data_IF_615399299469
#
_entry.id   IF_615399299469
#
_cell.length_a   1.000
_cell.length_b   1.000
_cell.length_c   1.000
_cell.angle_alpha   90.00
_cell.angle_beta   90.00
_cell.angle_gamma   90.00
#
_symmetry.space_group_name_H-M   'P 1'
#
loop_
_entity.id
_entity.type
_entity.pdbx_description
1 polymer ?
#
# COMPACT_ATOMS: atom_id res chain seq x y z
N UNK A 1 -21.79 48.67 -36.88
CA UNK A 1 -20.85 48.69 -35.67
C UNK A 1 -20.72 47.15 -35.28
N UNK A 2 -19.36 46.59 -35.08
CA UNK A 2 -19.17 45.86 -33.85
C UNK A 2 -18.29 46.25 -32.63
N UNK A 3 -18.24 45.69 -31.71
CA UNK A 3 -17.63 46.29 -30.40
C UNK A 3 -16.27 45.63 -30.20
N UNK A 4 -15.06 45.72 -29.56
CA UNK A 4 -14.08 45.60 -29.32
C UNK A 4 -14.12 44.39 -28.95
N UNK A 5 -12.50 43.79 -28.42
CA UNK A 5 -11.93 42.53 -28.17
C UNK A 5 -11.51 43.09 -26.60
N UNK A 6 -11.08 42.38 -25.77
CA UNK A 6 -11.05 41.75 -24.71
C UNK A 6 -11.38 40.30 -24.75
N UNK A 7 -10.74 39.60 -23.99
CA UNK A 7 -9.05 39.28 -23.48
C UNK A 7 -8.52 38.03 -23.87
N UNK A 8 -7.50 37.55 -24.23
CA UNK A 8 -6.88 36.47 -24.85
C UNK A 8 -6.00 36.20 -23.47
N UNK A 9 -6.41 34.92 -22.58
CA UNK A 9 -5.64 34.14 -21.80
C UNK A 9 -4.41 34.15 -21.99
N UNK A 10 -3.10 34.32 -21.46
CA UNK A 10 -2.42 34.42 -21.42
C UNK A 10 -1.59 33.07 -21.54
N UNK A 11 -2.05 32.07 -21.22
CA UNK A 11 -1.40 30.81 -21.41
C UNK A 11 -2.57 29.46 -21.90
N UNK A 12 -2.02 29.06 -23.27
CA UNK A 12 -2.54 28.19 -23.76
C UNK A 12 -1.29 27.21 -23.30
N UNK A 13 -1.77 25.33 -23.24
CA UNK A 13 -0.91 24.39 -23.03
C UNK A 13 -0.74 24.64 -21.69
N UNK A 14 -1.66 24.18 -21.00
CA UNK A 14 -2.02 23.16 -19.70
C UNK A 14 -2.53 21.65 -20.47
N UNK A 15 -1.29 20.69 -20.78
CA UNK A 15 -2.03 19.16 -20.87
C UNK A 15 -3.51 18.90 -20.27
N UNK A 16 -4.61 18.25 -20.85
CA UNK A 16 -5.69 18.58 -20.36
C UNK A 16 -5.64 17.25 -18.95
N UNK A 17 -6.22 17.81 -17.95
CA UNK A 17 -5.97 16.96 -16.59
C UNK A 17 -6.00 15.44 -16.80
N UNK A 18 -5.17 14.37 -16.10
CA UNK A 18 -5.77 13.46 -16.06
C UNK A 18 -6.87 13.59 -14.81
N UNK A 19 -7.71 12.77 -15.28
CA UNK A 19 -9.01 12.23 -14.25
C UNK A 19 -8.56 12.23 -13.06
N UNK A 20 -8.86 13.60 -12.66
CA UNK A 20 -8.86 13.94 -10.88
C UNK A 20 -9.85 12.72 -10.44
N UNK A 21 -9.25 11.41 -10.21
CA UNK A 21 -9.91 10.48 -9.30
C UNK A 21 -10.64 11.29 -8.28
N UNK A 22 -11.29 11.53 -7.78
CA UNK A 22 -11.85 11.99 -6.62
C UNK A 22 -11.72 11.30 -5.43
N UNK A 23 -10.25 11.68 -5.04
CA UNK A 23 -10.02 10.48 -3.62
C UNK A 23 -9.10 11.72 -3.06
N UNK A 24 -9.29 11.43 -1.82
CA UNK A 24 -9.15 12.66 -0.68
C UNK A 24 -7.50 12.38 -0.40
N UNK A 25 -6.74 11.79 -0.99
CA UNK A 25 -5.48 11.42 -0.86
C UNK A 25 -4.61 12.98 -1.84
N UNK A 26 -3.33 13.40 -1.34
CA UNK A 26 -2.91 14.22 -1.77
C UNK A 26 -2.26 13.64 -3.27
N UNK A 27 -1.67 13.90 -4.57
CA UNK A 27 -1.35 13.64 -5.84
C UNK A 27 0.16 13.17 -5.31
N UNK A 28 0.36 12.33 -6.26
CA UNK A 28 2.22 12.08 -5.83
C UNK A 28 2.58 13.32 -6.53
N UNK A 29 3.05 14.11 -7.49
CA UNK A 29 3.46 14.78 -7.72
C UNK A 29 3.25 16.63 -6.96
N UNK A 30 1.75 16.44 -5.77
CA UNK A 30 1.86 17.46 -5.08
C UNK A 30 2.94 17.01 -3.91
N UNK A 31 3.13 15.80 -3.53
CA UNK A 31 4.03 15.80 -2.22
C UNK A 31 5.54 15.31 -2.79
N UNK A 32 5.65 15.04 -3.92
CA UNK A 32 7.05 15.82 -4.95
C UNK A 32 7.45 17.07 -4.87
N UNK A 33 6.78 18.15 -5.33
CA UNK A 33 6.92 19.29 -5.01
C UNK A 33 7.16 19.87 -4.03
N UNK A 34 6.37 19.26 -3.10
CA UNK A 34 6.44 19.89 -1.12
C UNK A 34 7.63 19.25 -0.53
N UNK A 35 8.14 18.46 -1.68
CA UNK A 35 9.72 17.57 -1.01
C UNK A 35 9.25 16.78 0.29
N UNK A 36 7.98 16.31 0.30
CA UNK A 36 7.53 15.23 2.03
C UNK A 36 8.02 13.89 1.23
N UNK A 37 8.35 12.76 2.34
CA UNK A 37 8.15 11.52 2.03
C UNK A 37 7.03 11.41 1.61
N UNK A 38 7.13 10.19 0.55
CA UNK A 38 6.01 9.31 -0.05
C UNK A 38 6.04 7.84 -0.02
N UNK A 39 4.63 7.39 0.68
CA UNK A 39 4.80 6.05 0.90
C UNK A 39 3.79 5.54 -0.09
N UNK A 40 4.23 4.14 -0.82
CA UNK A 40 3.59 3.94 -2.09
C UNK A 40 3.31 2.30 -1.86
N UNK A 41 2.21 1.58 -2.37
CA UNK A 41 1.60 0.09 -2.08
C UNK A 41 2.78 -0.17 -2.95
N UNK A 42 2.97 -1.53 -2.72
CA UNK A 42 3.87 -2.69 -3.23
C UNK A 42 3.24 -3.74 -3.31
N UNK A 43 3.94 -4.59 -4.17
CA UNK A 43 3.72 -6.47 -4.90
C UNK A 43 4.79 -6.86 -5.19
N UNK A 44 4.87 -7.98 -4.75
CA UNK A 44 5.55 -9.00 -4.65
C UNK A 44 6.26 -9.43 -5.92
N UNK A 45 6.17 -8.88 -7.18
CA UNK A 45 6.06 -9.34 -8.39
C UNK A 45 7.69 -8.54 -9.12
N UNK A 46 7.55 -7.17 -8.18
CA UNK A 46 8.79 -6.48 -8.34
C UNK A 46 9.51 -5.98 -7.55
N UNK A 47 11.38 -6.61 -7.37
CA UNK A 47 11.84 -6.44 -6.61
C UNK A 47 12.85 -5.55 -6.62
N UNK A 48 12.51 -4.43 -5.73
CA UNK A 48 13.40 -2.98 -5.40
C UNK A 48 14.23 -3.31 -3.79
N UNK A 49 15.40 -2.72 -4.30
CA UNK A 49 16.44 -2.41 -2.87
C UNK A 49 16.20 -1.22 -2.23
N UNK A 50 16.58 -1.28 -0.86
CA UNK A 50 16.68 0.48 -0.20
C UNK A 50 17.91 0.81 -0.72
N UNK A 51 17.98 2.41 -1.57
CA UNK A 51 18.88 2.58 -1.94
C UNK A 51 18.95 3.00 -3.67
N UNK A 52 17.68 2.12 -4.19
CA UNK A 52 17.34 2.34 -5.49
C UNK A 52 16.46 3.67 -5.66
N UNK A 53 16.82 4.67 -6.58
CA UNK A 53 16.51 6.12 -6.82
C UNK A 53 15.56 6.24 -8.09
N UNK A 54 14.35 6.74 -7.58
CA UNK A 54 12.79 6.79 -8.31
C UNK A 54 13.01 8.82 -8.51
N UNK A 55 12.65 8.60 -9.62
CA UNK A 55 11.91 9.63 -10.43
C UNK A 55 10.90 10.11 -10.33
N UNK A 56 10.33 11.01 -9.31
CA UNK A 56 8.79 11.44 -9.19
C UNK A 56 7.70 12.38 -10.55
N UNK A 57 8.86 12.92 -11.30
CA UNK A 57 8.38 13.08 -12.74
C UNK A 57 7.49 11.95 -13.35
N UNK A 58 8.20 11.05 -13.24
CA UNK A 58 8.02 9.39 -14.32
C UNK A 58 6.85 8.60 -13.36
N UNK A 59 6.33 9.18 -12.12
CA UNK A 59 5.10 8.20 -11.65
C UNK A 59 4.31 7.80 -12.33
N UNK A 60 3.72 8.03 -13.69
CA UNK A 60 2.84 7.49 -14.28
C UNK A 60 3.31 6.47 -15.17
N UNK A 61 4.88 6.35 -15.71
CA UNK A 61 5.41 5.30 -16.52
C UNK A 61 5.48 4.14 -15.29
N UNK A 62 5.29 2.81 -16.34
CA UNK A 62 5.76 1.73 -15.55
C UNK A 62 7.29 1.52 -15.05
N UNK A 63 8.17 2.44 -15.81
CA UNK A 63 9.41 2.17 -15.16
C UNK A 63 9.78 3.62 -14.58
N UNK A 64 9.57 4.09 -13.66
CA UNK A 64 9.95 5.46 -12.53
C UNK A 64 11.19 5.26 -12.34
N UNK A 65 12.06 4.13 -12.14
CA UNK A 65 13.32 3.78 -11.61
C UNK A 65 14.52 4.12 -12.21
N UNK A 66 15.73 4.44 -11.31
CA UNK A 66 16.48 5.27 -12.06
C UNK A 66 17.73 4.03 -12.48
N UNK A 67 17.99 3.36 -13.86
CA UNK A 67 19.05 2.68 -13.98
C UNK A 67 20.38 2.57 -13.73
N UNK A 68 20.82 3.82 -13.39
CA UNK A 68 22.22 4.44 -12.98
C UNK A 68 22.72 4.60 -11.29
N UNK A 69 23.05 3.71 -10.65
CA UNK A 69 23.19 4.20 -9.08
C UNK A 69 23.60 5.39 -8.66
N UNK A 70 23.38 6.04 -8.14
CA UNK A 70 24.38 7.43 -7.52
C UNK A 70 25.20 7.01 -6.69
N UNK A 71 24.75 5.70 -5.39
CA UNK A 71 25.43 5.23 -4.46
C UNK A 71 26.33 4.07 -4.88
N UNK A 72 27.47 3.96 -4.53
CA UNK A 72 28.84 2.98 -4.65
C UNK A 72 27.93 1.64 -4.33
N UNK A 73 28.23 0.24 -5.42
CA UNK A 73 28.02 -0.81 -5.16
C UNK A 73 28.45 -1.82 -4.18
N UNK A 74 27.48 -2.90 -3.81
CA UNK A 74 28.10 -3.86 -2.56
C UNK A 74 29.33 -4.29 -2.53
N UNK A 75 30.04 -4.91 -3.94
CA UNK A 75 31.28 -5.38 -3.31
C UNK A 75 32.26 -4.00 -3.49
N UNK A 76 32.15 -3.02 -3.88
CA UNK A 76 32.77 -1.70 -4.00
C UNK A 76 32.84 -1.30 -2.31
N UNK A 77 31.75 -1.39 -2.08
CA UNK A 77 31.63 -1.18 -0.17
C UNK A 77 32.39 -2.03 0.50
N UNK A 78 31.72 -3.54 -0.03
CA UNK A 78 33.17 -4.68 0.62
C UNK A 78 34.41 -4.36 0.52
N UNK A 79 34.40 -4.00 -0.47
CA UNK A 79 36.22 -3.76 -0.57
C UNK A 79 36.87 -2.70 -0.13
N UNK A 80 36.13 -1.48 0.26
CA UNK A 80 36.68 -0.31 0.72
C UNK A 80 36.27 -0.52 2.68
N UNK A 81 35.35 -1.41 2.85
CA UNK A 81 35.35 -2.01 4.25
C UNK A 81 36.31 -2.66 4.93
N UNK A 82 36.79 -2.04 5.79
CA UNK A 82 38.00 -2.46 6.99
C UNK A 82 37.22 -3.46 7.49
N UNK A 83 37.67 -4.80 7.89
CA UNK A 83 36.97 -5.61 8.37
C UNK A 83 36.43 -5.39 9.80
N UNK A 84 37.00 -4.46 10.40
CA UNK A 84 36.05 -4.06 11.29
C UNK A 84 35.17 -2.71 11.17
N UNK A 85 35.29 -2.43 10.05
CA UNK A 85 34.23 -1.23 10.04
C UNK A 85 32.66 -1.12 10.15
N UNK A 86 32.22 0.04 10.99
CA UNK A 86 30.80 -0.30 11.37
C UNK A 86 29.74 0.60 10.63
N UNK A 87 30.47 1.02 9.08
CA UNK A 87 29.99 1.78 8.30
C UNK A 87 29.46 0.86 6.94
N UNK A 88 29.02 -0.20 7.38
CA UNK A 88 28.14 -0.65 5.97
C UNK A 88 27.20 -0.62 5.43
N UNK A 89 26.02 -0.40 4.79
CA UNK A 89 25.12 -0.12 4.27
C UNK A 89 24.18 -1.47 5.24
N UNK A 90 23.45 -0.80 6.17
CA UNK A 90 22.57 -1.68 7.22
C UNK A 90 21.65 -1.37 7.17
N UNK A 91 21.18 -2.55 6.00
CA UNK A 91 19.53 -2.52 6.69
C UNK A 91 18.99 -3.40 7.89
N UNK A 92 17.89 -2.60 8.79
CA UNK A 92 17.59 -2.65 9.85
C UNK A 92 15.80 -3.40 9.93
N UNK A 93 15.67 -4.10 10.07
CA UNK A 93 14.18 -4.73 10.88
C UNK A 93 14.35 -3.80 11.89
N UNK A 94 13.50 -2.76 11.82
CA UNK A 94 13.27 -2.33 13.25
C UNK A 94 11.13 -2.60 13.71
N UNK A 95 11.25 -3.55 14.73
CA UNK A 95 9.79 -4.09 14.76
C UNK A 95 8.82 -2.97 15.72
N UNK A 96 9.66 -1.23 15.90
CA UNK A 96 9.19 -0.71 16.36
C UNK A 96 9.24 0.61 15.92
N UNK A 97 8.99 0.45 13.97
CA UNK A 97 9.10 1.81 13.16
C UNK A 97 8.48 2.44 13.31
N UNK A 98 8.21 3.53 14.05
CA UNK A 98 7.15 4.36 14.02
C UNK A 98 5.61 4.27 14.35
N UNK A 99 5.14 2.89 13.92
CA UNK A 99 4.02 2.19 14.41
C UNK A 99 4.27 0.67 15.10
N UNK A 100 4.16 0.64 16.53
CA UNK A 100 3.84 -0.17 17.13
C UNK A 100 2.72 -1.44 16.27
N UNK A 101 3.44 -2.48 15.69
CA UNK A 101 2.69 -3.30 15.05
C UNK A 101 1.20 -3.59 15.53
N UNK A 102 0.33 -3.51 14.43
CA UNK A 102 -1.12 -2.05 14.90
C UNK A 102 -1.96 -3.31 13.69
N UNK A 103 -2.77 -4.03 14.86
CA UNK A 103 -4.29 -4.92 13.78
C UNK A 103 -5.14 -3.47 13.80
N UNK A 104 -5.41 -2.66 12.90
CA UNK A 104 -6.64 -2.21 12.59
C UNK A 104 -7.60 -3.09 11.85
N UNK A 105 -9.10 -3.05 12.19
CA UNK A 105 -9.75 -3.45 11.59
C UNK A 105 -10.90 -2.40 11.62
N UNK A 106 -11.61 -2.46 10.04
CA UNK A 106 -12.44 -1.62 10.01
C UNK A 106 -13.53 -1.85 9.39
N UNK A 107 -14.98 -1.89 10.12
CA UNK A 107 -16.58 -2.26 9.25
C UNK A 107 -17.03 -0.69 8.96
N UNK A 108 -16.96 -0.70 7.80
CA UNK A 108 -17.70 1.31 7.53
C UNK A 108 -19.18 0.60 6.46
N UNK A 109 -20.15 1.71 6.56
CA UNK A 109 -21.37 1.50 5.85
C UNK A 109 -21.63 2.71 5.07
N UNK A 110 -21.76 3.08 4.45
CA UNK A 110 -22.19 4.74 3.96
C UNK A 110 -23.06 4.70 2.47
N UNK A 111 -23.80 5.37 2.24
CA UNK A 111 -24.60 5.80 1.11
C UNK A 111 -23.47 6.83 0.21
N UNK A 112 -23.13 7.29 0.58
CA UNK A 112 -22.55 8.59 0.03
C UNK A 112 -21.31 8.80 -0.01
N UNK A 113 -20.26 8.79 0.84
CA UNK A 113 -18.94 8.53 0.86
C UNK A 113 -18.30 7.74 0.65
N UNK A 114 -17.23 8.04 -0.50
CA UNK A 114 -16.28 7.15 -1.02
C UNK A 114 -15.13 7.01 0.14
N UNK A 115 -14.75 8.05 0.56
CA UNK A 115 -13.41 8.83 1.51
C UNK A 115 -13.01 7.48 2.35
N UNK A 116 -14.51 7.18 2.98
CA UNK A 116 -14.99 6.10 3.93
C UNK A 116 -14.23 4.96 3.43
N UNK A 117 -14.42 4.28 2.40
CA UNK A 117 -13.58 2.87 2.24
C UNK A 117 -12.64 3.21 1.73
N UNK A 118 -11.69 3.60 1.56
CA UNK A 118 -10.08 3.91 1.20
C UNK A 118 -9.24 2.56 1.56
N UNK A 119 -8.13 1.98 1.14
CA UNK A 119 -7.06 1.35 1.24
C UNK A 119 -6.18 2.07 2.55
N UNK A 120 -6.05 1.18 3.41
CA UNK A 120 -5.08 1.84 4.61
C UNK A 120 -3.44 2.25 3.43
N UNK A 121 -2.53 2.94 4.35
CA UNK A 121 -1.40 2.74 4.45
C UNK A 121 -1.10 3.91 3.57
N UNK A 122 -1.13 4.06 2.31
CA UNK A 122 -0.24 5.00 1.61
C UNK A 122 -0.81 6.14 0.88
N UNK A 123 0.36 7.37 1.05
CA UNK A 123 0.08 8.68 1.14
C UNK A 123 -0.17 9.34 0.01
N UNK A 124 0.21 8.40 -1.75
CA UNK A 124 -0.55 9.12 -2.92
C UNK A 124 -1.42 8.13 -3.46
N UNK A 125 -2.11 8.99 -4.51
CA UNK A 125 -2.88 8.64 -5.49
C UNK A 125 -2.90 7.63 -6.20
N UNK A 126 -4.19 6.92 -6.98
CA UNK A 126 -4.31 6.12 -7.06
C UNK A 126 -3.64 5.90 -8.74
N UNK A 127 -2.59 6.89 -9.28
CA UNK A 127 -2.26 6.95 -10.47
C UNK A 127 -0.98 6.32 -10.60
N UNK A 128 -0.62 5.26 -9.86
CA UNK A 128 0.73 4.96 -9.68
C UNK A 128 1.16 4.06 -11.25
N UNK A 129 1.21 4.52 -12.43
CA UNK A 129 1.87 3.49 -13.42
C UNK A 129 2.67 2.51 -13.14
N UNK A 130 3.62 2.27 -12.53
CA UNK A 130 4.65 0.84 -12.13
C UNK A 130 3.69 0.24 -10.83
N UNK A 131 2.52 0.54 -9.86
CA UNK A 131 2.55 0.45 -8.41
C UNK A 131 1.09 -0.67 -9.52
N UNK A 132 0.68 -0.94 -10.53
CA UNK A 132 -0.34 -1.50 -11.18
C UNK A 132 -0.62 -2.98 -10.48
N UNK A 133 0.28 -3.73 -10.35
CA UNK A 133 0.06 -4.59 -9.75
C UNK A 133 -0.28 -5.21 -8.15
N UNK A 134 -0.32 -3.77 -7.69
CA UNK A 134 -0.34 -4.18 -6.02
C UNK A 134 -2.35 -3.85 -5.95
N UNK A 135 -2.83 -4.68 -5.01
CA UNK A 135 -4.10 -5.22 -4.94
C UNK A 135 -4.65 -3.78 -4.50
N UNK A 136 -3.87 -3.13 -3.59
CA UNK A 136 -4.80 -2.01 -3.03
C UNK A 136 -4.34 -0.47 -3.86
N UNK A 137 -4.26 -0.21 -4.57
CA UNK A 137 -3.98 0.77 -6.09
C UNK A 137 -5.28 0.37 -6.73
N UNK A 138 -5.60 -1.47 -7.26
CA UNK A 138 -6.84 -1.80 -7.88
C UNK A 138 -7.93 -1.59 -7.01
N UNK A 139 -8.18 -2.07 -5.85
CA UNK A 139 -9.12 -1.40 -5.11
C UNK A 139 -9.65 0.14 -4.53
N UNK A 140 -8.55 1.00 -4.96
CA UNK A 140 -8.42 2.11 -4.83
C UNK A 140 -9.49 2.48 -5.82
N UNK A 141 -8.70 2.53 -7.39
CA UNK A 141 -9.78 2.37 -8.49
C UNK A 141 -10.81 2.26 -8.59
N UNK A 142 -10.77 0.67 -8.22
CA UNK A 142 -12.65 0.52 -8.38
C UNK A 142 -13.02 1.10 -7.93
N UNK A 143 -12.94 1.78 -6.39
CA UNK A 143 -13.38 2.84 -5.20
C UNK A 143 -14.34 3.74 -5.63
N UNK A 144 -12.78 4.85 -6.51
CA UNK A 144 -12.69 5.90 -7.37
C UNK A 144 -14.11 5.77 -8.01
N UNK A 145 -13.84 5.04 -9.08
CA UNK A 145 -14.97 5.10 -10.34
C UNK A 145 -16.55 4.00 -9.90
N UNK A 146 -16.42 3.69 -8.56
CA UNK A 146 -17.93 3.35 -7.81
C UNK A 146 -18.68 4.52 -7.12
N UNK A 147 -19.94 4.39 -8.36
CA UNK A 147 -21.09 5.33 -8.21
C UNK A 147 -22.13 4.48 -7.33
N UNK A 148 -21.93 3.64 -6.95
CA UNK A 148 -23.07 3.12 -6.39
C UNK A 148 -23.97 3.84 -5.23
N UNK A 149 -24.84 3.49 -4.44
CA UNK A 149 -25.12 4.49 -3.40
C UNK A 149 -25.38 3.44 -2.24
N UNK A 150 -24.97 2.36 -2.17
CA UNK A 150 -24.63 1.60 -1.23
C UNK A 150 -23.26 0.81 -1.10
N UNK A 151 -22.62 1.46 -0.38
CA UNK A 151 -21.26 1.11 0.21
C UNK A 151 -21.25 0.28 1.71
N UNK A 152 -20.59 -0.79 1.76
CA UNK A 152 -20.25 -1.66 2.98
C UNK A 152 -18.78 -2.27 2.69
N UNK A 153 -17.66 -1.64 3.70
CA UNK A 153 -16.38 -2.23 3.23
C UNK A 153 -16.12 -2.57 4.87
N UNK A 154 -15.52 -3.75 4.64
CA UNK A 154 -14.24 -4.63 5.87
C UNK A 154 -13.18 -4.63 5.26
N UNK A 155 -12.54 -3.63 6.20
CA UNK A 155 -10.78 -3.23 5.95
C UNK A 155 -10.12 -3.81 6.86
N UNK A 156 -8.93 -4.27 7.10
CA UNK A 156 -8.06 -5.21 7.95
C UNK A 156 -6.46 -4.72 7.35
N UNK A 157 -5.65 -4.14 8.29
CA UNK A 157 -4.46 -4.11 8.04
C UNK A 157 -3.83 -4.39 9.37
N UNK A 158 -2.54 -4.93 9.43
CA UNK A 158 -1.63 -5.51 9.81
C UNK A 158 -0.29 -4.97 9.56
N UNK A 159 0.41 -4.57 10.58
CA UNK A 159 1.66 -3.63 10.59
C UNK A 159 2.48 -4.57 11.35
N UNK A 160 3.70 -5.03 10.93
CA UNK A 160 4.40 -6.02 11.87
C UNK A 160 5.85 -5.82 12.14
N UNK A 161 6.87 -4.79 11.30
CA UNK A 161 7.80 -3.87 11.18
C UNK A 161 8.24 -2.96 9.90
N UNK A 162 9.17 -2.54 10.29
CA UNK A 162 10.01 -2.01 8.67
C UNK A 162 11.44 -2.24 8.28
N UNK A 163 11.85 -1.88 7.45
CA UNK A 163 13.05 -2.10 7.38
C UNK A 163 13.75 -1.17 6.75
N UNK A 164 14.76 -0.71 7.35
CA UNK A 164 14.97 0.98 6.75
C UNK A 164 16.66 0.45 6.48
N UNK A 165 16.97 1.79 5.92
CA UNK A 165 18.50 2.12 5.20
C UNK A 165 18.50 3.07 6.90
N UNK A 166 19.80 2.38 7.97
CA UNK A 166 20.19 3.11 8.18
C UNK A 166 21.20 4.44 7.97
N UNK A 167 22.20 3.52 7.29
CA UNK A 167 23.28 4.66 7.00
C UNK A 167 23.06 4.33 4.91
N UNK A 168 22.68 5.68 4.53
CA UNK A 168 22.65 5.56 2.74
C UNK A 168 24.28 5.27 2.63
N UNK A 169 24.67 4.27 1.74
CA UNK A 169 26.09 4.00 1.63
C UNK A 169 26.37 5.25 0.77
N UNK A 170 27.67 5.20 0.43
CA UNK A 170 28.49 6.51 -0.26
C UNK A 170 28.05 7.06 -1.55
N UNK A 171 27.82 8.11 -1.97
CA UNK A 171 27.54 8.26 -3.69
C UNK A 171 29.16 8.25 -3.93
N UNK A 172 28.68 7.99 -5.71
CA UNK A 172 29.52 7.44 -6.39
C UNK A 172 30.97 8.95 -6.55
N UNK A 173 32.23 8.67 -7.15
CA UNK A 173 33.23 9.97 -7.41
C UNK A 173 31.88 10.93 -8.48
N UNK A 174 31.42 9.91 -9.31
CA UNK A 174 30.39 10.72 -10.53
C UNK A 174 29.21 11.53 -9.90
N UNK A 175 28.61 10.73 -8.94
CA UNK A 175 27.83 11.96 -8.38
C UNK A 175 28.11 13.02 -7.78
N UNK A 176 29.16 12.65 -7.30
CA UNK A 176 29.48 13.57 -6.04
C UNK A 176 30.24 14.63 -7.41
N UNK A 177 30.79 14.62 -8.35
CA UNK A 177 31.78 15.59 -9.25
C UNK A 177 30.10 16.15 -10.09
N UNK A 178 29.00 15.73 -10.24
CA UNK A 178 27.18 16.53 -10.96
C UNK A 178 26.96 17.44 -9.38
N UNK A 179 27.03 17.08 -8.53
CA UNK A 179 26.60 17.69 -6.97
C UNK A 179 27.35 18.76 -7.14
N UNK A 180 28.85 18.62 -7.33
CA UNK A 180 29.90 20.14 -7.01
C UNK A 180 29.98 21.03 -7.99
N UNK A 181 30.13 20.44 -9.34
CA UNK A 181 31.12 21.24 -10.28
C UNK A 181 29.60 21.06 -11.80
N UNK A 182 29.23 19.71 -11.86
CA UNK A 182 28.07 19.83 -12.84
C UNK A 182 26.67 19.75 -13.02
N UNK A 183 26.54 21.27 -12.16
CA UNK A 183 24.80 21.67 -12.28
C UNK A 183 24.31 21.58 -10.99
N UNK A 184 24.68 20.81 -10.02
CA UNK A 184 24.46 20.83 -8.88
C UNK A 184 22.82 19.60 -8.41
N UNK A 185 22.79 19.59 -7.24
CA UNK A 185 21.18 19.17 -6.97
C UNK A 185 19.92 19.33 -8.15
N UNK A 186 20.26 19.95 -9.26
CA UNK A 186 19.25 19.66 -10.36
C UNK A 186 19.86 18.71 -11.51
N UNK A 187 20.59 18.69 -12.00
CA UNK A 187 21.47 17.88 -12.77
C UNK A 187 21.39 16.49 -11.85
N UNK A 188 21.98 16.61 -10.52
CA UNK A 188 21.87 15.19 -9.84
C UNK A 188 20.63 14.55 -10.19
N UNK A 189 19.35 15.20 -9.77
CA UNK A 189 17.70 14.54 -9.49
C UNK A 189 17.37 14.07 -10.92
N UNK A 190 17.81 15.25 -12.22
CA UNK A 190 17.80 14.75 -13.46
C UNK A 190 18.30 13.42 -13.95
N UNK A 191 19.20 13.30 -13.35
CA UNK A 191 19.82 12.16 -13.67
C UNK A 191 19.59 10.51 -12.76
N UNK A 192 20.11 10.89 -11.57
CA UNK A 192 19.47 9.77 -10.59
C UNK A 192 17.90 9.85 -9.99
N UNK A 193 17.48 11.17 -10.05
CA UNK A 193 16.52 10.80 -9.37
C UNK A 193 16.42 12.18 -8.33
N UNK A 194 14.52 12.30 -7.83
CA UNK A 194 14.84 13.51 -7.04
C UNK A 194 13.98 12.57 -5.35
N UNK A 195 13.89 11.23 -5.45
CA UNK A 195 13.89 10.45 -4.26
C UNK A 195 14.79 8.99 -4.42
N UNK A 196 14.37 8.28 -3.56
CA UNK A 196 15.37 7.22 -2.87
C UNK A 196 14.74 6.40 -2.06
N UNK A 197 14.37 4.78 -2.46
CA UNK A 197 14.02 4.17 -1.28
C UNK A 197 14.68 4.14 -0.48
N UNK A 198 14.25 4.49 0.69
CA UNK A 198 14.73 4.45 1.96
C UNK A 198 14.15 3.26 2.56
N UNK A 199 13.33 2.29 2.41
CA UNK A 199 12.60 1.22 3.35
C UNK A 199 11.27 0.62 3.06
N UNK A 200 11.02 -0.37 3.49
CA UNK A 200 9.86 -1.53 3.13
C UNK A 200 8.98 -1.20 4.63
N UNK A 201 7.69 -0.96 4.52
CA UNK A 201 6.51 -1.36 5.37
C UNK A 201 6.40 -2.73 5.51
N UNK A 202 6.69 -3.73 6.59
CA UNK A 202 6.39 -4.79 6.49
C UNK A 202 5.09 -4.79 7.52
N UNK A 203 4.08 -5.84 6.59
CA UNK A 203 2.64 -6.46 7.17
C UNK A 203 1.87 -7.05 5.97
N UNK A 204 0.69 -7.28 6.56
CA UNK A 204 -0.30 -6.69 5.21
C UNK A 204 -1.63 -6.37 4.87
N UNK A 205 -2.21 -6.38 4.04
CA UNK A 205 -3.50 -5.32 4.08
C UNK A 205 -4.55 -6.11 3.65
N UNK A 206 -5.67 -6.62 3.93
CA UNK A 206 -7.26 -7.13 3.46
C UNK A 206 -8.54 -5.87 3.34
N UNK A 207 -8.75 -5.93 2.65
CA UNK A 207 -9.93 -4.88 2.32
C UNK A 207 -10.79 -5.79 1.09
N UNK A 208 -12.06 -5.57 1.79
CA UNK A 208 -13.43 -5.91 1.02
C UNK A 208 -14.60 -4.68 1.07
N UNK A 209 -14.66 -4.38 -0.39
CA UNK A 209 -16.33 -3.88 -0.42
C UNK A 209 -17.08 -4.41 -0.87
N UNK A 210 -18.52 -4.42 -0.43
CA UNK A 210 -19.69 -4.64 -1.05
C UNK A 210 -20.61 -3.24 -1.53
N UNK A 211 -20.99 -3.42 -3.04
CA UNK A 211 -21.59 -2.40 -3.57
C UNK A 211 -23.02 -2.82 -4.52
N UNK A 212 -23.93 -1.96 -4.00
CA UNK A 212 -25.20 -2.13 -5.07
C UNK A 212 -25.52 -0.70 -5.31
N UNK A 213 -26.37 -0.44 -6.40
CA UNK A 213 -27.47 0.84 -7.23
C UNK A 213 -28.91 0.27 -6.47
N UNK A 214 -28.86 1.38 -5.82
CA UNK A 214 -30.43 1.96 -5.24
C UNK A 214 -31.36 2.33 -5.85
N UNK A 215 -30.94 3.03 -7.33
CA UNK A 215 -31.51 3.68 -7.69
C UNK A 215 -32.85 2.72 -8.33
N UNK A 216 -32.61 1.94 -9.23
CA UNK A 216 -33.69 1.14 -9.39
C UNK A 216 -34.42 0.21 -8.66
N UNK A 217 -34.30 -0.09 -6.88
CA UNK A 217 -34.94 -0.68 -5.84
C UNK A 217 -35.94 -0.24 -4.97
N UNK A 218 -37.02 -0.70 -4.71
CA UNK A 218 -37.75 -0.67 -3.83
C UNK A 218 -37.50 0.00 -2.28
N UNK A 219 -38.06 0.44 -1.63
CA UNK A 219 -37.55 0.57 -0.21
C UNK A 219 -37.59 -0.45 0.64
N UNK A 220 -38.08 -1.36 0.69
CA UNK A 220 -38.24 -2.24 0.64
C UNK A 220 -37.56 -3.58 0.65
N UNK A 221 -36.79 -3.56 -0.94
CA UNK A 221 -35.92 -4.27 -1.76
C UNK A 221 -34.44 -3.77 -1.07
N UNK A 222 -34.53 -2.58 -0.44
CA UNK A 222 -33.43 -1.86 -0.06
C UNK A 222 -32.98 -2.22 0.99
N UNK A 223 -34.12 -2.45 1.67
CA UNK A 223 -33.73 -2.61 3.29
C UNK A 223 -33.13 -4.35 3.45
N UNK A 224 -33.79 -4.83 2.89
CA UNK A 224 -33.72 -6.27 2.76
C UNK A 224 -32.28 -6.86 2.33
N UNK A 225 -31.85 -5.90 1.14
CA UNK A 225 -30.55 -6.08 0.52
C UNK A 225 -29.21 -5.26 1.69
N UNK A 226 -29.89 -3.97 2.23
CA UNK A 226 -29.14 -3.94 3.26
C UNK A 226 -28.93 -4.89 4.78
N UNK A 227 -29.84 -5.91 4.78
CA UNK A 227 -29.73 -6.43 5.75
C UNK A 227 -28.85 -7.66 5.07
N UNK A 228 -29.14 -8.43 4.13
CA UNK A 228 -28.50 -9.43 3.62
C UNK A 228 -26.17 -8.70 3.36
N UNK A 229 -26.02 -7.24 3.20
CA UNK A 229 -25.05 -7.07 3.32
C UNK A 229 -24.55 -6.72 4.86
N UNK A 230 -25.24 -6.33 5.54
CA UNK A 230 -25.28 -6.77 6.99
C UNK A 230 -24.56 -8.31 7.43
N UNK A 231 -25.41 -9.33 7.00
CA UNK A 231 -25.18 -10.66 7.17
C UNK A 231 -23.91 -11.03 6.72
N UNK A 232 -23.26 -10.49 5.85
CA UNK A 232 -22.00 -10.67 5.00
C UNK A 232 -20.84 -10.58 5.84
N UNK A 233 -21.02 -9.09 6.81
CA UNK A 233 -19.93 -8.23 7.79
C UNK A 233 -20.33 -8.41 8.91
N UNK A 234 -21.04 -8.56 9.22
CA UNK A 234 -21.47 -9.03 10.94
C UNK A 234 -22.04 -10.47 11.44
N UNK A 235 -21.75 -10.73 12.27
CA UNK A 235 -22.44 -11.98 12.98
C UNK A 235 -23.81 -11.63 13.60
N UNK A 236 -24.48 -11.51 12.54
CA UNK A 236 -26.06 -10.98 13.14
C UNK A 236 -26.62 -12.30 12.91
N UNK A 237 -27.33 -13.11 13.76
CA UNK A 237 -28.17 -14.00 13.92
C UNK A 237 -29.20 -13.71 13.58
N UNK A 238 -29.89 -13.37 12.26
CA UNK A 238 -30.91 -13.14 11.80
C UNK A 238 -31.48 -14.04 11.09
N UNK A 239 -31.97 -15.17 11.67
CA UNK A 239 -32.43 -16.13 10.94
C UNK A 239 -33.78 -16.24 11.32
N UNK A 240 -34.65 -14.81 11.09
CA UNK A 240 -36.30 -14.64 10.28
C UNK A 240 -36.45 -14.70 8.70
N UNK A 241 -37.16 -15.91 8.49
CA UNK A 241 -36.97 -16.64 7.43
C UNK A 241 -37.68 -15.71 6.45
N UNK A 242 -36.46 -15.18 5.26
CA UNK A 242 -36.92 -14.50 4.29
C UNK A 242 -37.76 -15.08 3.22
N UNK A 243 -39.03 -15.85 3.42
CA UNK A 243 -40.06 -15.77 2.93
C UNK A 243 -40.35 -14.50 2.10
N UNK A 244 -40.19 -13.91 1.27
CA UNK A 244 -40.64 -13.16 0.22
C UNK A 244 -40.43 -13.62 -1.52
N UNK A 245 -41.23 -14.24 -1.72
CA UNK A 245 -41.56 -15.23 -2.94
C UNK A 245 -41.86 -13.97 -3.92
N UNK A 246 -41.54 -12.78 -3.61
CA UNK A 246 -42.52 -11.50 -4.92
C UNK A 246 -41.52 -9.94 -4.85
N UNK A 247 -40.29 -10.06 -4.24
CA UNK A 247 -39.22 -9.15 -4.07
C UNK A 247 -38.59 -9.43 -5.86
N UNK A 248 -39.00 -9.76 -6.84
CA UNK A 248 -38.47 -9.10 -8.15
C UNK A 248 -37.32 -8.22 -8.07
N UNK A 249 -36.34 -8.25 -7.03
CA UNK A 249 -35.27 -7.10 -7.17
C UNK A 249 -34.33 -7.69 -8.20
N UNK A 250 -34.09 -7.22 -9.22
CA UNK A 250 -32.72 -7.33 -9.92
C UNK A 250 -31.98 -6.53 -9.49
N UNK A 251 -30.87 -7.25 -8.08
CA UNK A 251 -30.34 -6.84 -7.44
C UNK A 251 -28.93 -7.19 -7.65
N UNK A 252 -28.34 -6.05 -8.32
CA UNK A 252 -26.95 -6.37 -8.86
C UNK A 252 -26.32 -5.53 -7.26
N UNK A 253 -24.89 -6.60 -7.40
CA UNK A 253 -24.16 -6.72 -5.98
C UNK A 253 -22.82 -6.86 -6.78
N UNK A 254 -21.93 -6.13 -6.36
CA UNK A 254 -20.90 -6.18 -7.16
C UNK A 254 -19.73 -5.85 -6.00
N UNK A 255 -18.75 -6.85 -5.44
CA UNK A 255 -17.72 -7.20 -4.62
C UNK A 255 -16.78 -6.84 -5.38
N UNK A 256 -15.71 -6.02 -4.26
CA UNK A 256 -14.42 -5.53 -4.98
C UNK A 256 -13.42 -6.16 -3.60
N UNK A 257 -12.64 -6.28 -3.89
CA UNK A 257 -11.60 -6.99 -2.86
C UNK A 257 -10.10 -7.29 -2.88
N UNK A 258 -9.04 -7.31 -2.13
CA UNK A 258 -7.95 -7.64 -2.23
C UNK A 258 -7.38 -8.16 -0.88
N UNK A 259 -6.66 -9.22 -1.04
CA UNK A 259 -5.72 -9.54 0.02
C UNK A 259 -4.15 -9.60 -0.46
N UNK A 260 -2.94 -8.57 0.16
CA UNK A 260 -1.57 -8.24 -0.37
C UNK A 260 -0.74 -8.95 0.45
N UNK A 261 -1.29 -10.50 1.05
CA UNK A 261 -0.57 -10.88 1.59
C UNK A 261 -0.61 -12.55 0.17
N UNK A 262 -1.67 -12.71 0.34
CA UNK A 262 -1.87 -13.77 -1.19
C UNK A 262 -1.50 -13.36 -2.35
N UNK A 263 -1.85 -12.46 -2.82
CA UNK A 263 -1.68 -11.53 -3.80
C UNK A 263 -3.20 -11.46 -4.67
N UNK A 264 -4.09 -11.73 -3.84
CA UNK A 264 -5.53 -12.13 -4.19
C UNK A 264 -6.53 -10.81 -4.47
N UNK A 265 -6.61 -10.83 -5.87
CA UNK A 265 -7.70 -9.66 -5.74
C UNK A 265 -9.42 -10.48 -6.73
N UNK A 266 -10.03 -9.72 -5.66
CA UNK A 266 -11.72 -9.92 -6.34
C UNK A 266 -12.31 -8.71 -6.91
N UNK A 267 -12.85 -9.44 -7.97
CA UNK A 267 -13.93 -7.75 -8.53
C UNK A 267 -15.08 -9.23 -9.09
N UNK A 268 -16.00 -8.86 -9.00
CA UNK A 268 -17.32 -9.72 -8.86
C UNK A 268 -18.53 -8.89 -8.95
N UNK A 269 -18.94 -8.81 -10.67
CA UNK A 269 -20.28 -7.83 -10.44
C UNK A 269 -21.56 -9.03 -10.95
N UNK A 270 -22.58 -8.92 -10.20
CA UNK A 270 -23.69 -10.07 -10.57
C UNK A 270 -24.89 -9.93 -9.99
N UNK A 271 -25.72 -10.17 -10.71
CA UNK A 271 -27.23 -9.84 -10.64
C UNK A 271 -28.06 -10.66 -10.34
N UNK A 272 -29.01 -11.43 -9.58
CA UNK A 272 -29.66 -12.10 -9.11
C UNK A 272 -31.35 -11.48 -9.61
N UNK A 273 -31.85 -12.58 -9.83
CA UNK A 273 -33.80 -12.32 -9.46
C UNK A 273 -34.06 -12.80 -8.31
N UNK A 274 -32.93 -13.76 -7.54
CA UNK A 274 -33.60 -14.62 -6.00
C UNK A 274 -32.15 -15.09 -5.36
N UNK A 275 -32.28 -14.89 -3.92
CA UNK A 275 -30.88 -15.19 -2.94
C UNK A 275 -31.16 -16.85 -2.83
N UNK A 276 -31.88 -17.97 -3.04
CA UNK A 276 -31.75 -18.99 -3.57
C UNK A 276 -31.08 -19.65 -4.84
N UNK A 277 -30.54 -18.52 -5.79
CA UNK A 277 -29.63 -19.00 -6.73
C UNK A 277 -28.04 -19.86 -6.27
N UNK A 278 -27.53 -20.65 -7.23
CA UNK A 278 -25.86 -20.97 -7.34
C UNK A 278 -25.04 -20.04 -6.95
N UNK A 279 -25.55 -18.99 -7.92
CA UNK A 279 -24.61 -17.69 -7.94
C UNK A 279 -24.71 -16.86 -6.52
N UNK A 280 -25.66 -16.64 -6.31
CA UNK A 280 -25.62 -16.04 -4.71
C UNK A 280 -25.09 -16.88 -3.38
N UNK A 281 -24.81 -17.75 -3.69
CA UNK A 281 -24.12 -19.06 -2.60
C UNK A 281 -23.00 -19.16 -2.88
N UNK A 282 -22.54 -19.11 -4.12
CA UNK A 282 -21.21 -19.06 -4.27
C UNK A 282 -20.62 -17.65 -3.90
N UNK A 283 -21.17 -16.12 -4.41
CA UNK A 283 -20.73 -15.30 -3.84
C UNK A 283 -20.61 -15.00 -2.29
N UNK A 284 -21.47 -15.78 -1.74
CA UNK A 284 -21.32 -15.35 -0.43
C UNK A 284 -20.32 -16.27 0.09
N UNK A 285 -19.80 -17.59 -0.13
CA UNK A 285 -19.11 -18.06 -0.09
C UNK A 285 -17.26 -17.67 -0.64
N UNK A 286 -17.50 -16.92 -0.97
CA UNK A 286 -16.56 -15.97 -1.82
C UNK A 286 -16.22 -14.75 -0.75
N UNK A 287 -17.37 -14.21 -0.44
CA UNK A 287 -17.29 -13.22 0.32
C UNK A 287 -16.35 -13.59 1.76
N UNK A 288 -17.41 -14.73 2.19
CA UNK A 288 -17.08 -15.47 3.38
C UNK A 288 -15.02 -15.51 3.53
N UNK A 289 -14.70 -16.59 2.47
CA UNK A 289 -13.60 -16.67 2.71
C UNK A 289 -12.43 -15.17 2.47
N UNK A 290 -12.65 -13.89 1.82
CA UNK A 290 -12.05 -12.79 1.92
C UNK A 290 -12.25 -12.57 3.41
N UNK A 291 -13.52 -12.26 3.98
CA UNK A 291 -13.83 -12.32 5.08
C UNK A 291 -12.89 -12.51 6.53
N UNK A 292 -12.49 -13.88 5.76
CA UNK A 292 -11.79 -15.06 7.24
C UNK A 292 -10.39 -14.77 6.67
N UNK A 293 -10.16 -14.10 5.74
CA UNK A 293 -8.65 -13.75 5.08
C UNK A 293 -8.16 -12.75 5.85
N UNK A 294 -9.14 -11.76 6.12
CA UNK A 294 -8.96 -10.52 7.12
C UNK A 294 -8.68 -10.47 8.48
N UNK A 295 -9.92 -11.47 9.25
CA UNK A 295 -10.10 -12.12 10.57
C UNK A 295 -9.16 -12.60 11.00
N UNK A 296 -8.11 -13.50 10.16
CA UNK A 296 -6.77 -14.57 10.18
C UNK A 296 -5.75 -13.27 9.95
N UNK A 297 -5.68 -12.15 9.46
CA UNK A 297 -4.73 -11.68 8.96
C UNK A 297 -3.22 -11.46 9.77
N UNK A 298 -3.37 -11.26 11.02
CA UNK A 298 -2.41 -11.11 12.06
C UNK A 298 -1.41 -12.30 12.06
N UNK A 299 -2.76 -13.77 12.56
CA UNK A 299 -1.75 -14.84 12.51
C UNK A 299 -1.48 -15.28 10.89
N UNK A 300 -1.89 -15.21 10.07
CA UNK A 300 -1.32 -15.54 8.85
C UNK A 300 0.19 -14.77 8.63
N UNK A 301 0.19 -13.31 8.75
CA UNK A 301 1.59 -12.59 8.92
C UNK A 301 2.74 -12.83 9.91
N UNK A 302 2.14 -13.02 10.94
CA UNK A 302 3.32 -13.91 12.02
C UNK A 302 3.59 -15.13 11.68
N UNK A 303 2.88 -15.94 10.76
CA UNK A 303 3.17 -17.26 10.79
C UNK A 303 4.01 -17.18 9.27
N UNK A 304 3.86 -15.97 8.53
CA UNK A 304 4.73 -16.13 7.19
C UNK A 304 6.20 -15.50 7.24
N UNK A 305 6.25 -14.39 8.64
CA UNK A 305 7.24 -14.11 9.46
C UNK A 305 7.79 -15.10 9.55
N UNK A 306 7.66 -16.17 10.61
CA UNK A 306 8.52 -16.83 11.24
C UNK A 306 8.91 -18.08 10.10
N UNK A 307 8.31 -18.38 8.79
CA UNK A 307 8.78 -18.93 7.94
C UNK A 307 10.07 -18.49 7.16
N UNK A 308 10.00 -17.51 7.44
CA UNK A 308 11.09 -16.70 6.92
C UNK A 308 12.53 -16.69 7.96
N UNK A 309 12.10 -17.01 8.79
CA UNK A 309 12.95 -16.66 9.90
C UNK A 309 13.38 -15.92 10.85
N UNK A 310 12.21 -14.42 10.33
CA UNK A 310 12.20 -13.47 11.22
C UNK A 310 11.27 -13.29 12.51
N UNK A 311 11.80 -13.85 13.37
CA UNK A 311 10.53 -13.55 14.45
C UNK A 311 10.38 -12.06 15.25
N UNK A 312 9.44 -11.69 14.62
CA UNK A 312 8.68 -10.71 15.29
C UNK A 312 8.08 -10.14 17.01
N UNK A 313 9.19 -11.12 17.48
CA UNK A 313 8.78 -11.62 19.41
C UNK A 313 9.68 -12.49 20.17
N UNK A 314 9.74 -12.39 21.07
CA UNK A 314 10.62 -13.12 21.80
C UNK A 314 9.82 -14.72 20.93
N UNK A 315 10.85 -15.76 21.24
CA UNK A 315 10.43 -17.33 20.48
C UNK A 315 9.54 -17.59 21.20
N UNK A 316 9.23 -17.27 22.61
CA UNK A 316 8.36 -18.23 23.60
C UNK A 316 6.68 -17.12 23.21
N UNK A 317 6.74 -16.34 22.79
CA UNK A 317 5.56 -15.53 22.72
C UNK A 317 4.60 -15.83 21.23
N UNK A 318 5.91 -16.24 20.39
CA UNK A 318 5.95 -16.42 18.88
C UNK A 318 5.34 -17.85 18.98
N UNK A 319 6.04 -18.92 19.41
CA UNK A 319 5.49 -20.18 19.59
C UNK A 319 4.41 -20.64 20.35
N UNK A 320 3.58 -19.61 21.90
CA UNK A 320 2.63 -19.88 21.77
C UNK A 320 1.50 -19.17 20.80
N UNK A 321 1.31 -17.83 20.33
CA UNK A 321 0.90 -17.44 19.20
C UNK A 321 0.63 -18.12 18.11
N UNK A 322 1.66 -19.03 17.64
CA UNK A 322 1.81 -20.55 16.87
C UNK A 322 1.16 -21.55 16.88
N UNK A 323 0.59 -21.92 18.52
CA UNK A 323 -0.02 -23.20 19.22
C UNK A 323 -1.36 -22.77 18.55
N UNK A 324 -2.31 -24.40 18.18
CA UNK A 324 -3.07 -24.50 17.01
C UNK A 324 -4.46 -24.30 18.35
N UNK A 325 -4.26 -24.09 19.74
CA UNK A 325 -4.73 -23.93 20.56
C UNK A 325 -4.77 -22.34 20.84
N UNK A 326 -4.74 -21.75 20.67
CA UNK A 326 -4.57 -19.93 20.70
C UNK A 326 -5.24 -19.51 19.82
N UNK A 327 -5.45 -19.98 18.32
CA UNK A 327 -5.98 -19.63 17.30
C UNK A 327 -7.30 -19.50 16.90
N UNK A 328 -8.03 -20.56 18.17
CA UNK A 328 -9.31 -20.80 17.80
C UNK A 328 -9.62 -19.95 19.02
N UNK A 329 -9.28 -19.35 19.86
CA UNK A 329 -10.05 -19.31 20.71
C UNK A 329 -9.96 -17.11 21.71
N UNK A 330 -8.72 -16.64 20.75
CA UNK A 330 -8.20 -15.02 21.29
C UNK A 330 -7.48 -14.26 20.07
N UNK A 331 -8.78 -13.73 19.87
CA UNK A 331 -8.90 -11.97 19.61
C UNK A 331 -8.29 -11.39 20.14
N UNK A 332 -8.43 -11.04 21.53
CA UNK A 332 -8.21 -10.23 22.71
C UNK A 332 -6.31 -10.35 23.17
N UNK A 333 -5.51 -10.94 22.93
CA UNK A 333 -4.01 -10.38 22.63
C UNK A 333 -3.69 -9.05 22.03
N UNK A 334 -3.34 -8.08 22.34
CA UNK A 334 -2.44 -7.30 21.97
C UNK A 334 -1.78 -7.68 21.26
N UNK A 335 -1.93 -7.54 19.78
CA UNK A 335 -0.61 -8.35 18.70
C UNK A 335 0.46 -6.34 18.61
N UNK A 336 1.23 -6.28 19.53
CA UNK A 336 2.23 -5.70 20.05
C UNK A 336 3.40 -5.99 19.64
N UNK A 337 4.16 -6.05 18.81
CA UNK A 337 5.48 -6.66 18.68
C UNK A 337 6.02 -5.59 19.58
N UNK A 338 6.99 -6.62 20.14
CA UNK A 338 8.61 -6.13 21.45
C UNK A 338 9.38 -5.29 20.30
N UNK A 339 9.08 -3.97 21.04
CA UNK A 339 10.43 -3.05 20.81
C UNK A 339 11.41 -3.17 21.46
N UNK A 340 12.30 -3.99 20.18
CA UNK A 340 13.59 -4.24 20.58
C UNK A 340 14.88 -4.92 19.44
N UNK A 341 14.18 -5.68 18.90
CA UNK A 341 14.58 -6.86 17.19
C UNK A 341 15.17 -5.62 16.53
N UNK A 342 16.29 -5.19 16.75
CA UNK A 342 16.92 -4.53 15.71
C UNK A 342 18.01 -5.65 14.72
N UNK A 343 17.89 -6.31 13.79
CA UNK A 343 18.47 -7.36 13.08
C UNK A 343 19.39 -6.80 11.70
N UNK A 344 20.36 -7.06 11.07
CA UNK A 344 21.07 -6.22 9.90
C UNK A 344 20.26 -7.65 9.18
N UNK A 345 19.84 -7.06 8.20
CA UNK A 345 19.45 -8.10 6.62
C UNK A 345 20.53 -7.60 5.63
N UNK A 346 20.61 -8.68 4.88
CA UNK A 346 20.68 -8.90 3.45
C UNK A 346 20.00 -8.75 2.40
N UNK A 347 20.20 -8.44 1.09
CA UNK A 347 19.37 -8.56 0.24
C UNK A 347 18.64 -9.57 -0.31
N UNK A 348 19.28 -10.65 0.02
CA UNK A 348 18.50 -12.45 -0.36
C UNK A 348 17.24 -12.23 0.86
N UNK A 349 17.64 -11.58 2.43
CA UNK A 349 16.40 -11.46 3.18
C UNK A 349 15.24 -10.52 2.53
N UNK A 350 15.78 -9.20 1.90
CA UNK A 350 14.83 -8.27 1.21
C UNK A 350 14.17 -9.20 0.05
N UNK A 351 14.61 -9.91 -0.71
CA UNK A 351 14.03 -10.58 -1.45
C UNK A 351 13.25 -12.06 -1.31
N UNK A 352 13.60 -12.50 0.10
CA UNK A 352 12.59 -13.62 0.70
C UNK A 352 11.35 -12.61 0.98
N UNK A 353 11.48 -11.68 1.77
CA UNK A 353 10.43 -11.04 1.94
C UNK A 353 9.25 -10.08 0.88
N UNK A 354 9.85 -9.85 -0.45
CA UNK A 354 9.16 -9.02 -1.31
C UNK A 354 9.00 -10.19 -1.55
N UNK A 355 9.07 -11.54 -2.53
CA UNK A 355 8.59 -12.69 -3.30
C UNK A 355 7.17 -13.27 -2.03
N UNK A 356 7.34 -13.19 -0.80
CA UNK A 356 6.99 -13.55 0.51
C UNK A 356 5.35 -12.81 0.62
N UNK A 357 5.35 -11.58 -0.18
CA UNK A 357 4.16 -10.94 0.00
C UNK A 357 3.72 -10.10 1.70
N UNK A 358 5.32 -9.93 1.90
CA UNK A 358 5.32 -9.23 3.52
C UNK A 358 5.44 -7.66 3.32
N UNK A 359 6.43 -7.04 2.06
CA UNK A 359 6.34 -5.73 1.76
C UNK A 359 4.91 -5.24 0.82
N UNK A 360 4.28 -4.50 2.19
CA UNK A 360 3.08 -4.11 1.55
C UNK A 360 3.54 -2.37 0.81
N UNK A 361 4.52 -1.80 1.37
CA UNK A 361 4.53 -0.74 0.68
C UNK A 361 6.01 -0.17 0.68
N UNK A 362 6.60 0.83 -0.19
CA UNK A 362 7.58 1.54 0.05
C UNK A 362 7.56 3.03 0.71
N UNK A 363 8.78 2.97 1.22
CA UNK A 363 8.93 4.59 2.02
C UNK A 363 10.34 5.13 1.17
N UNK A 364 10.08 6.37 0.42
CA UNK A 364 10.39 6.87 -0.39
C UNK A 364 10.83 8.79 -0.03
N UNK A 365 12.19 8.54 0.02
CA UNK A 365 12.62 9.64 0.67
C UNK A 365 13.26 10.69 -0.17
N UNK A 366 13.09 12.50 -0.36
CA UNK A 366 13.57 12.95 -1.41
C UNK A 366 15.47 12.86 -0.68
N UNK A 367 16.01 12.57 -2.02
CA UNK A 367 17.59 13.02 -2.31
C UNK A 367 17.77 14.23 -1.22
N UNK A 368 17.30 15.10 -1.63
CA UNK A 368 17.77 16.56 -0.66
C UNK A 368 17.83 16.37 0.85
N UNK A 369 16.99 15.48 1.27
CA UNK A 369 17.47 15.19 2.64
C UNK A 369 18.62 14.23 3.09
N UNK A 370 19.31 13.29 1.86
CA UNK A 370 20.52 12.75 1.99
C UNK A 370 21.84 13.78 2.87
N UNK A 371 22.45 13.38 3.71
CA UNK A 371 23.64 14.38 4.46
C UNK A 371 24.48 14.42 3.53
N UNK A 372 24.66 12.99 3.16
CA UNK A 372 25.72 13.70 2.02
C UNK A 372 25.76 14.43 0.99
N UNK A 373 24.26 14.03 0.23
CA UNK A 373 23.84 15.29 -1.27
C UNK A 373 24.34 16.93 -0.49
N UNK A 374 23.56 17.15 1.21
CA UNK A 374 24.08 18.50 1.10
C UNK A 374 25.60 18.98 1.64
N UNK A 375 25.78 17.73 2.05
CA UNK A 375 27.60 18.50 2.48
C UNK A 375 28.15 18.82 0.97
N UNK A 376 27.91 17.73 0.08
CA UNK A 376 28.46 17.90 -1.65
C UNK A 376 28.33 19.09 -1.75
N UNK A 377 27.27 19.69 -1.60
CA UNK A 377 26.33 20.76 -2.51
C UNK A 377 26.83 22.21 -1.58
N UNK A 378 27.23 22.22 -0.14
CA UNK A 378 27.47 23.32 0.42
C UNK A 378 28.83 23.43 0.84
N UNK A 379 29.74 22.28 0.93
CA UNK A 379 31.24 22.41 1.30
C UNK A 379 32.19 23.07 -0.03
N UNK A 380 32.84 23.88 0.39
CA UNK A 380 34.05 24.17 -0.60
C UNK A 380 34.89 23.00 -0.94
N UNK A 381 35.13 22.10 -0.30
CA UNK A 381 36.09 20.84 -0.71
C UNK A 381 36.10 20.58 -2.12
N UNK A 382 37.52 20.74 -2.90
CA UNK A 382 37.87 20.08 -3.79
C UNK A 382 37.75 18.66 -4.19
N UNK A 383 37.18 17.76 -5.03
CA UNK A 383 36.83 16.25 -5.04
C UNK A 383 38.08 15.61 -6.15
#
# INVERSE_FOLDING_TARGET
>A
MPVASMDADPFPDAAPDTLLLESGKPTLASLAQQHLPIVVPWHAKETIYPGTFFHSSRYTSPDPWSKEPAFIGLEEERARSEPNSKRRRVIYLSADGGTSGSYKSTTTQCTTDKQNHESYGFTATVDLGFAKASGSLTFDKHLATNNDDIKTSFRASYRCGTILLRDPPQLTLESQRILKYDGGIEAFERKYGDYYVFGYNLGADNSMMVSTNSKSMSLNERKTLTVKVETFFFDINFTEHFDSAEASASASLRCTGYDSLEGSVMDREQSWSASSTPEFARMQAEMQRMRLLGANLPSRVERRTADLGLLLGPDSIVKSRLSTDVLNKSNNTPYAPLGTLEREVDQDTCDRLIKSGLVVELVLMPVRTLRQVRYWISEDDII
#
